data_IF_903168990629
#
_entry.id   IF_903168990629
#
_cell.length_a   1.000
_cell.length_b   1.000
_cell.length_c   1.000
_cell.angle_alpha   90.00
_cell.angle_beta   90.00
_cell.angle_gamma   90.00
#
_symmetry.space_group_name_H-M   'P 1'
#
loop_
_entity.id
_entity.type
_entity.pdbx_description
1 polymer ?
#
# COMPACT_ATOMS: atom_id res chain seq x y z
N UNK A 1 -8.53 -24.77 -11.47
CA UNK A 1 -7.24 -23.93 -11.93
C UNK A 1 -8.24 -22.70 -12.12
N UNK A 2 -7.83 -22.01 -10.75
CA UNK A 2 -8.24 -20.59 -10.93
C UNK A 2 -8.59 -20.37 -8.82
N UNK A 3 -7.12 -20.62 -8.27
CA UNK A 3 -7.32 -20.05 -6.68
C UNK A 3 -5.60 -19.34 -6.75
N UNK A 4 -5.67 -18.05 -7.19
CA UNK A 4 -7.23 -17.07 -6.44
C UNK A 4 -6.35 -16.88 -5.05
N UNK A 5 -5.13 -17.47 -4.69
CA UNK A 5 -4.08 -16.61 -3.50
C UNK A 5 -3.84 -15.19 -4.01
N UNK A 6 -4.83 -14.73 -2.69
CA UNK A 6 -4.47 -13.21 -2.51
C UNK A 6 -2.87 -12.68 -2.68
N UNK A 7 -3.01 -12.40 -4.09
CA UNK A 7 -1.73 -11.31 -4.14
C UNK A 7 -1.42 -10.45 -3.27
N UNK A 8 -0.66 -10.62 -2.19
CA UNK A 8 -1.25 -9.03 -1.75
C UNK A 8 0.32 -8.26 -2.15
N UNK A 9 -0.55 -7.17 -2.29
CA UNK A 9 0.96 -6.59 -3.01
C UNK A 9 1.20 -5.68 -1.55
N UNK A 10 2.68 -5.20 -1.51
CA UNK A 10 3.52 -4.31 0.00
C UNK A 10 4.08 -3.08 -1.06
N UNK A 11 4.28 -2.03 -0.87
CA UNK A 11 4.91 -1.24 -0.78
C UNK A 11 6.12 -1.10 0.59
N UNK A 12 7.30 -0.48 0.72
CA UNK A 12 7.95 -0.09 1.44
C UNK A 12 7.47 2.04 1.56
N UNK A 13 7.65 2.40 2.75
CA UNK A 13 7.29 3.68 2.82
C UNK A 13 8.19 4.74 3.91
N UNK A 14 8.06 5.46 3.31
CA UNK A 14 8.91 6.50 3.95
C UNK A 14 8.09 7.47 5.30
N UNK A 15 8.13 6.72 6.61
CA UNK A 15 7.56 7.62 7.98
C UNK A 15 7.75 9.12 7.71
N UNK A 16 7.38 9.86 8.29
CA UNK A 16 7.85 11.31 8.44
C UNK A 16 8.84 11.80 9.59
N UNK A 17 9.04 11.11 10.18
CA UNK A 17 10.61 10.32 11.30
C UNK A 17 11.53 9.83 10.60
N UNK A 18 11.55 9.33 9.13
CA UNK A 18 12.42 8.78 8.28
C UNK A 18 12.66 7.04 8.51
N UNK A 19 11.53 6.49 9.32
CA UNK A 19 11.62 5.17 9.34
C UNK A 19 10.86 4.53 8.02
N UNK A 20 11.32 3.68 7.85
CA UNK A 20 10.51 2.97 6.73
C UNK A 20 9.84 1.06 7.01
N UNK A 21 8.64 1.38 6.66
CA UNK A 21 7.90 0.41 6.59
C UNK A 21 6.90 -0.70 5.84
N UNK A 22 6.78 -1.64 6.02
CA UNK A 22 5.81 -2.23 4.61
C UNK A 22 4.89 -2.39 5.03
N UNK A 23 3.60 -1.51 4.38
CA UNK A 23 2.65 -1.73 4.14
C UNK A 23 1.99 -2.47 3.06
N UNK A 24 1.11 -3.46 3.79
CA UNK A 24 -0.13 -4.24 2.66
C UNK A 24 -0.76 -3.28 1.88
N UNK A 25 -1.49 -3.32 0.50
CA UNK A 25 -2.08 -2.35 0.12
C UNK A 25 -2.99 -3.25 -1.17
N UNK A 26 -4.16 -2.74 -1.55
CA UNK A 26 -5.20 -3.47 -2.40
C UNK A 26 -4.43 -3.52 -3.96
N UNK A 27 -5.14 -4.73 -4.72
CA UNK A 27 -4.60 -4.19 -6.06
C UNK A 27 -4.94 -2.95 -6.52
N UNK A 28 -6.05 -2.47 -6.16
CA UNK A 28 -6.39 -1.32 -6.80
C UNK A 28 -5.69 -0.34 -6.72
N UNK A 29 -5.00 0.05 -5.04
CA UNK A 29 -3.94 0.89 -5.16
C UNK A 29 -2.77 0.62 -5.69
N UNK A 30 -1.78 -0.88 -6.12
CA UNK A 30 -1.33 -1.07 -6.66
C UNK A 30 -0.69 -0.65 -8.17
N UNK A 31 -2.25 -0.70 -8.57
CA UNK A 31 -2.22 -0.05 -9.87
C UNK A 31 -2.45 1.12 -10.40
N UNK A 32 -2.74 2.35 -9.15
CA UNK A 32 -2.87 4.07 -9.46
C UNK A 32 -1.67 4.79 -8.74
N UNK A 33 -0.49 3.86 -7.94
CA UNK A 33 0.57 4.63 -7.45
C UNK A 33 1.60 4.80 -7.74
N UNK A 34 2.77 5.13 -7.95
CA UNK A 34 3.96 5.79 -8.80
C UNK A 34 5.22 5.31 -7.24
N UNK A 35 6.24 5.39 -7.49
CA UNK A 35 7.08 5.98 -6.26
C UNK A 35 7.25 7.54 -6.35
N UNK A 36 7.36 8.19 -4.83
CA UNK A 36 7.37 9.14 -4.54
C UNK A 36 5.83 9.55 -4.50
N UNK A 37 4.49 8.90 -4.43
CA UNK A 37 3.58 9.12 -4.09
C UNK A 37 3.22 9.22 -2.88
N UNK A 38 2.51 10.28 -1.89
CA UNK A 38 2.42 9.61 -0.66
C UNK A 38 1.20 8.78 -0.56
N UNK A 39 1.11 8.09 0.35
CA UNK A 39 -0.28 7.19 0.71
C UNK A 39 -0.98 7.47 2.42
N UNK A 40 -1.94 7.25 2.62
CA UNK A 40 -2.50 7.53 3.78
C UNK A 40 -3.33 6.24 4.19
N UNK A 41 -2.95 6.37 5.59
CA UNK A 41 -3.54 4.94 6.12
C UNK A 41 -4.49 5.61 7.32
N UNK A 42 -5.98 5.82 6.96
CA UNK A 42 -6.45 6.14 8.62
C UNK A 42 -7.18 4.51 9.55
N UNK A 43 -7.14 4.84 10.27
CA UNK A 43 -7.69 3.63 11.58
C UNK A 43 -8.93 3.10 10.44
N UNK A 44 -9.24 1.69 10.50
CA UNK A 44 -10.48 1.03 10.18
C UNK A 44 -10.73 0.99 8.69
N UNK A 45 -9.69 1.81 7.88
CA UNK A 45 -9.75 2.12 6.67
C UNK A 45 -8.73 1.42 5.45
N UNK A 46 -8.63 1.05 4.31
CA UNK A 46 -7.74 0.60 3.58
C UNK A 46 -7.07 1.38 3.23
N UNK A 47 -5.72 1.80 3.08
CA UNK A 47 -4.72 2.75 2.23
C UNK A 47 -4.97 3.66 1.06
N UNK A 48 -5.06 4.61 1.11
CA UNK A 48 -5.49 5.31 -0.17
C UNK A 48 -3.93 6.58 -0.90
N UNK A 49 -3.95 6.51 -2.20
CA UNK A 49 -3.16 7.71 -2.49
C UNK A 49 -3.33 9.29 -1.68
N UNK A 50 -2.87 9.73 -1.47
CA UNK A 50 -3.01 10.99 -0.22
C UNK A 50 -2.97 12.21 -1.39
#
# INVERSE_FOLDING_TARGET
MLDGSNMYHFVEVRLADGEAVKVRISRRLWKAIAVDDRIVKRPGADPVRG
#
